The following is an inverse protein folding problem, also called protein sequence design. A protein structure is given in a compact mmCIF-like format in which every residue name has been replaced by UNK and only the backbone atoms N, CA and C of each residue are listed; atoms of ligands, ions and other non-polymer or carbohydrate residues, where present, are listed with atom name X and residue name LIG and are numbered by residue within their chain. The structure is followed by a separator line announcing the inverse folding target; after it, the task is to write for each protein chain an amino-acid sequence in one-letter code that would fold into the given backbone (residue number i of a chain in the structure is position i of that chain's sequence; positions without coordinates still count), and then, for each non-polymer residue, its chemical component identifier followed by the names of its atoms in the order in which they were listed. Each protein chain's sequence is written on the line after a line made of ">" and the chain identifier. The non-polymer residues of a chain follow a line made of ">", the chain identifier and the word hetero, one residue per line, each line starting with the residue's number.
data_IF_196425502136
#
_entry.id   IF_196425502136
#
_cell.length_a   1.000
_cell.length_b   1.000
_cell.length_c   1.000
_cell.angle_alpha   90.00
_cell.angle_beta   90.00
_cell.angle_gamma   90.00
#
_symmetry.space_group_name_H-M   'P 1'
#
loop_
_entity.id
_entity.type
_entity.pdbx_description
1 polymer ?
#
# COMPACT_ATOMS: atom_id res chain seq x y z
N UNK A 1 -19.13 6.11 -14.99
CA UNK A 1 -18.33 6.88 -14.76
C UNK A 1 -18.64 6.79 -13.36
N UNK A 2 -17.90 6.91 -13.15
CA UNK A 2 -17.42 6.37 -11.45
C UNK A 2 -17.97 7.82 -10.71
N UNK A 3 -18.74 7.57 -9.93
CA UNK A 3 -19.42 8.75 -9.01
C UNK A 3 -18.20 9.00 -8.02
N UNK A 4 -17.94 11.03 -7.62
CA UNK A 4 -17.37 10.96 -6.36
C UNK A 4 -16.86 10.79 -5.53
N UNK A 5 -16.60 10.27 -4.34
CA UNK A 5 -16.88 9.84 -3.77
C UNK A 5 -16.12 10.97 -2.34
N UNK A 6 -16.95 11.84 -1.13
CA UNK A 6 -17.06 12.16 -0.08
C UNK A 6 -15.94 12.04 0.63
N UNK A 7 -15.19 13.01 0.99
CA UNK A 7 -13.55 12.60 1.97
C UNK A 7 -14.05 12.85 3.56
N UNK A 8 -13.74 10.94 3.95
CA UNK A 8 -14.35 10.57 5.35
C UNK A 8 -13.06 9.80 5.90
N UNK A 9 -12.11 10.47 6.74
CA UNK A 9 -11.02 9.69 7.15
C UNK A 9 -11.41 8.12 8.03
N UNK A 10 -11.46 7.51 7.75
CA UNK A 10 -12.25 6.01 8.38
C UNK A 10 -11.21 4.90 9.24
N UNK A 11 -11.75 4.65 9.85
CA UNK A 11 -10.50 3.91 10.90
C UNK A 11 -10.39 2.38 10.33
N UNK A 12 -9.23 1.94 10.74
CA UNK A 12 -8.82 0.50 9.97
C UNK A 12 -10.31 -0.48 9.28
N UNK A 13 -10.25 -1.01 7.99
CA UNK A 13 -10.94 -1.91 7.78
C UNK A 13 -9.56 -3.64 7.43
N UNK A 14 -9.83 -4.24 6.97
CA UNK A 14 -10.29 -5.39 7.14
C UNK A 14 -9.06 -6.19 8.25
N UNK A 15 -8.93 -6.85 9.37
CA UNK A 15 -8.25 -7.80 10.16
C UNK A 15 -7.56 -8.48 9.49
N UNK A 16 -7.72 -9.00 7.99
CA UNK A 16 -7.44 -9.91 7.22
C UNK A 16 -6.28 -9.43 5.79
N UNK A 17 -5.30 -9.99 5.60
CA UNK A 17 -4.71 -9.39 4.61
C UNK A 17 -5.42 -9.53 2.96
N UNK A 18 -5.14 -8.20 2.19
CA UNK A 18 -5.92 -7.99 1.02
C UNK A 18 -4.57 -8.97 0.04
N UNK A 19 -5.45 -9.76 -0.98
CA UNK A 19 -4.74 -10.75 -2.26
C UNK A 19 -5.12 -10.27 -3.24
N UNK A 20 -5.51 -9.28 -3.48
CA UNK A 20 -5.90 -8.79 -4.92
C UNK A 20 -4.69 -7.85 -5.26
N UNK A 21 -3.87 -7.37 -4.60
CA UNK A 21 -2.76 -6.57 -5.10
C UNK A 21 -1.66 -7.30 -5.68
N UNK A 22 -1.48 -6.71 -7.36
CA UNK A 22 -0.63 -6.92 -8.22
C UNK A 22 0.95 -6.03 -7.58
N UNK A 23 1.74 -6.94 -7.56
CA UNK A 23 3.36 -6.63 -6.99
C UNK A 23 4.17 -6.68 -8.13
N UNK A 24 5.25 -5.74 -8.06
CA UNK A 24 5.56 -5.29 -9.54
C UNK A 24 6.97 -4.94 -9.28
N UNK A 25 8.08 -5.20 -9.38
CA UNK A 25 9.74 -4.68 -9.00
C UNK A 25 9.58 -3.14 -9.81
N UNK A 26 10.42 -2.42 -9.35
CA UNK A 26 10.32 -1.09 -9.96
C UNK A 26 11.63 -1.59 -10.66
N UNK A 27 11.83 -1.07 -12.22
CA UNK A 27 13.03 -1.05 -12.72
C UNK A 27 14.11 0.01 -12.49
N UNK A 28 13.53 0.75 -12.14
CA UNK A 28 14.57 2.22 -11.53
C UNK A 28 15.27 2.34 -10.39
N UNK A 29 15.18 1.35 -9.44
CA UNK A 29 15.86 1.28 -8.26
C UNK A 29 15.17 0.21 -7.38
N UNK A 30 16.02 -0.01 -6.56
CA UNK A 30 15.69 -1.42 -5.28
C UNK A 30 14.40 -1.19 -4.79
N UNK A 31 13.39 -1.38 -4.83
CA UNK A 31 12.29 -1.44 -4.77
C UNK A 31 10.79 -2.24 -5.30
N UNK A 32 9.69 -2.55 -4.62
CA UNK A 32 8.54 -3.37 -4.98
C UNK A 32 7.67 -2.93 -5.06
N UNK A 33 6.76 -2.03 -5.98
CA UNK A 33 5.09 -1.30 -5.92
C UNK A 33 3.82 -2.31 -5.68
N UNK A 34 3.15 -2.20 -4.82
CA UNK A 34 2.07 -2.88 -5.13
C UNK A 34 0.71 -1.96 -5.21
N UNK A 35 0.04 -2.94 -6.60
CA UNK A 35 -1.07 -1.63 -6.87
C UNK A 35 -2.43 -2.70 -6.95
N UNK A 36 -3.28 -1.94 -6.99
CA UNK A 36 -4.86 -2.87 -6.25
C UNK A 36 -5.40 -1.57 -5.81
N UNK A 37 -6.68 -1.86 -5.66
CA UNK A 37 -7.88 -1.37 -5.14
C UNK A 37 -8.06 -0.91 -3.62
N UNK A 38 -8.43 0.11 -3.03
CA UNK A 38 -9.09 0.27 -1.85
C UNK A 38 -10.04 -0.49 -1.56
N UNK A 39 -10.16 -1.55 -0.40
CA UNK A 39 -11.52 -1.97 -0.07
C UNK A 39 -11.91 -1.29 0.34
N UNK A 40 -12.41 0.41 0.51
CA UNK A 40 -12.75 1.27 1.18
C UNK A 40 -13.78 2.14 0.01
N UNK A 41 -12.00 2.77 -1.04
CA UNK A 41 -13.11 3.70 -1.90
C UNK A 41 -12.79 2.84 -3.41
N UNK A 42 -12.67 1.75 -3.35
CA UNK A 42 -12.35 1.29 -4.82
C UNK A 42 -11.41 1.87 -5.54
N UNK A 43 -10.96 2.94 -5.55
CA UNK A 43 -9.71 3.61 -5.95
C UNK A 43 -8.46 3.08 -6.12
N UNK A 44 -8.31 3.34 -7.00
CA UNK A 44 -6.69 2.34 -7.31
C UNK A 44 -5.73 3.38 -6.45
N UNK A 45 -4.95 2.48 -5.77
CA UNK A 45 -4.04 2.68 -5.06
C UNK A 45 -2.68 2.26 -5.09
N UNK A 46 -1.57 2.69 -4.78
CA UNK A 46 -0.13 2.26 -5.39
C UNK A 46 0.78 2.13 -3.88
N UNK A 47 1.45 1.20 -2.82
CA UNK A 47 2.11 1.22 -1.80
C UNK A 47 3.67 0.89 -2.68
N UNK A 48 4.32 1.73 -2.40
CA UNK A 48 5.72 1.22 -2.82
C UNK A 48 6.52 1.26 -1.37
N UNK A 49 7.27 0.15 -1.56
CA UNK A 49 8.10 -0.65 -0.30
C UNK A 49 9.85 -0.36 -0.96
N UNK A 50 10.56 0.65 -0.79
CA UNK A 50 11.90 1.35 -1.01
C UNK A 50 12.62 -0.08 -0.01
N UNK A 51 13.63 -0.37 -1.10
CA UNK A 51 14.70 -1.28 -0.59
C UNK A 51 15.49 -1.13 0.32
N UNK A 52 15.35 0.46 0.93
CA UNK A 52 16.04 0.36 2.76
C UNK A 52 15.01 0.56 3.56
N UNK A 53 14.45 0.22 4.30
CA UNK A 53 13.77 0.35 5.02
C UNK A 53 14.37 0.43 6.89
N UNK A 54 14.49 2.06 6.72
CA UNK A 54 15.50 2.56 7.99
C UNK A 54 14.66 1.72 9.03
N UNK A 55 15.20 1.02 9.81
CA UNK A 55 14.65 0.31 10.96
C UNK A 55 15.07 1.35 12.41
N UNK A 56 14.23 1.90 12.83
CA UNK A 56 14.84 2.78 13.84
C UNK A 56 15.28 2.26 15.04
N UNK A 57 15.60 0.75 15.09
CA UNK A 57 15.85 0.09 16.21
C UNK A 57 16.56 -1.39 15.49
N UNK A 58 17.13 -1.18 14.48
CA UNK A 58 18.07 -2.52 14.09
C UNK A 58 19.18 -2.21 13.05
N UNK A 59 20.18 -3.50 12.71
CA UNK A 59 20.51 -3.07 11.14
C UNK A 59 19.18 -3.39 10.12
N UNK A 60 19.69 -1.87 8.98
CA UNK A 60 18.72 -2.22 7.88
C UNK A 60 18.68 -3.65 7.36
N UNK A 61 17.50 -4.55 7.02
CA UNK A 61 17.74 -5.78 6.24
C UNK A 61 17.39 -5.41 5.19
N UNK A 62 18.15 -6.35 4.21
CA UNK A 62 18.00 -6.25 2.69
C UNK A 62 16.67 -6.56 2.35
N UNK A 63 15.88 -5.83 1.19
CA UNK A 63 14.74 -5.56 1.11
C UNK A 63 14.26 -7.55 -0.06
N UNK A 64 14.77 -8.07 -0.28
CA UNK A 64 14.64 -9.46 -0.50
C UNK A 64 14.76 -10.33 0.87
N UNK A 65 15.08 -10.22 2.17
CA UNK A 65 14.46 -11.04 3.41
C UNK A 65 13.03 -10.14 3.56
N UNK A 66 13.16 -9.01 3.35
CA UNK A 66 11.75 -8.79 3.67
C UNK A 66 10.42 -9.26 2.86
N UNK A 67 10.47 -9.55 2.04
CA UNK A 67 10.11 -10.23 1.30
C UNK A 67 9.89 -11.18 1.28
N UNK A 68 11.16 -12.29 1.54
CA UNK A 68 11.00 -13.50 1.39
C UNK A 68 10.28 -14.26 2.86
N UNK A 69 9.95 -13.60 3.76
CA UNK A 69 9.31 -14.13 5.05
C UNK A 69 7.45 -14.55 5.09
N UNK A 70 7.01 -13.96 3.84
CA UNK A 70 5.84 -13.45 3.26
C UNK A 70 4.78 -12.48 4.06
N UNK A 71 5.30 -12.24 5.21
CA UNK A 71 4.78 -11.53 6.24
C UNK A 71 3.83 -9.66 5.21
N UNK A 72 2.29 -10.24 5.37
CA UNK A 72 1.69 -9.09 5.23
C UNK A 72 2.33 -7.61 5.52
N UNK A 73 2.08 -6.55 4.45
CA UNK A 73 2.40 -4.85 4.42
C UNK A 73 1.70 -4.02 4.94
N UNK A 74 1.63 -3.90 5.97
CA UNK A 74 0.92 -2.54 6.10
C UNK A 74 0.35 -1.25 4.79
N UNK A 75 -0.39 -0.87 4.29
CA UNK A 75 -0.39 0.21 3.41
C UNK A 75 -1.55 1.08 4.14
N UNK A 76 -1.81 2.42 3.36
CA UNK A 76 -2.47 3.23 3.57
C UNK A 76 -3.13 3.77 2.08
N UNK A 77 -4.28 3.91 2.03
CA UNK A 77 -4.93 4.52 0.76
C UNK A 77 -4.84 5.91 0.81
N UNK A 78 -3.82 5.87 -0.03
CA UNK A 78 -3.41 7.72 -0.77
C UNK A 78 -3.81 8.06 -2.31
N UNK A 79 -4.70 7.64 -2.26
CA UNK A 79 -5.93 8.43 -3.66
C UNK A 79 -5.77 9.59 -3.94
N UNK A 80 -5.15 10.56 -4.75
CA UNK A 80 -5.51 12.37 -4.42
C UNK A 80 -6.96 12.31 -5.57
N UNK A 81 -7.11 11.31 -6.59
CA UNK A 81 -8.17 11.98 -7.27
C UNK A 81 -9.75 11.69 -7.35
N UNK A 82 -9.96 10.68 -6.40
CA UNK A 82 -11.16 10.20 -6.33
C UNK A 82 -12.45 11.22 -4.75
N UNK A 83 -11.55 11.74 -4.13
CA UNK A 83 -11.96 12.57 -3.15
C UNK A 83 -12.65 13.90 -3.26
N UNK A 84 -13.80 14.10 -3.74
CA UNK A 84 -14.18 15.57 -3.25
C UNK A 84 -14.60 16.00 -1.78
N UNK A 85 -14.41 17.26 -1.40
CA UNK A 85 -14.25 18.06 -0.39
C UNK A 85 -12.59 17.71 0.35
N UNK A 86 -11.71 17.28 0.02
CA UNK A 86 -10.29 16.68 0.99
C UNK A 86 -10.40 17.92 1.28
N UNK A 87 -9.73 18.15 2.36
CA UNK A 87 -8.83 19.50 3.34
C UNK A 87 -7.61 19.68 2.33
N UNK A 88 -7.21 20.99 2.45
CA UNK A 88 -6.01 21.24 1.84
C UNK A 88 -4.27 20.47 2.70
N UNK A 89 -3.93 20.13 1.95
CA UNK A 89 -2.49 19.17 3.01
C UNK A 89 -2.51 17.76 3.36
N UNK A 90 -3.77 17.46 3.25
CA UNK A 90 -4.04 15.87 3.55
C UNK A 90 -3.52 15.28 2.48
N UNK A 91 -2.00 14.34 2.76
CA UNK A 91 -1.74 13.22 1.48
C UNK A 91 -2.55 12.38 1.22
N UNK A 92 -3.32 11.52 2.29
CA UNK A 92 -4.29 10.25 2.31
C UNK A 92 -5.61 10.73 1.50
N UNK A 93 -5.65 9.98 0.52
CA UNK A 93 -7.40 9.83 0.09
C UNK A 93 -8.66 9.64 1.36
N UNK A 94 -9.01 8.33 1.48
CA UNK A 94 -10.02 7.81 2.61
C UNK A 94 -9.21 7.61 3.50
N UNK A 95 -7.58 7.91 3.67
CA UNK A 95 -6.99 7.25 4.82
C UNK A 95 -6.88 5.60 5.39
N UNK A 96 -7.62 4.79 4.46
CA UNK A 96 -7.79 3.60 5.15
C UNK A 96 -6.79 2.72 5.25
N UNK A 97 -6.34 2.26 6.46
CA UNK A 97 -5.36 1.16 6.78
C UNK A 97 -5.88 0.14 6.18
N UNK A 98 -4.68 -0.79 5.74
CA UNK A 98 -4.90 -2.22 5.62
C UNK A 98 -4.10 -2.63 5.66
N UNK A 99 -3.90 -4.61 5.48
CA UNK A 99 -2.64 -5.06 5.45
C UNK A 99 -2.80 -5.78 4.02
N UNK A 100 -1.88 -5.71 3.01
CA UNK A 100 -1.07 -6.39 1.43
C UNK A 100 -0.69 -7.46 1.63
N UNK A 101 -1.11 -8.98 1.55
CA UNK A 101 -0.54 -10.17 1.50
C UNK A 101 0.62 -9.98 0.21
N UNK A 102 1.81 -10.74 0.35
CA UNK A 102 2.50 -11.03 -0.45
C UNK A 102 1.83 -12.30 -1.76
N UNK A 103 2.80 -12.25 -3.11
CA UNK A 103 2.64 -13.07 -3.47
C UNK A 103 2.84 -14.59 -2.76
N UNK A 104 2.35 -16.11 -3.16
CA UNK A 104 2.73 -17.02 -2.66
C UNK A 104 3.89 -17.56 -3.16
N UNK A 105 4.65 -16.94 -3.66
CA UNK A 105 5.99 -17.28 -4.55
C UNK A 105 6.94 -16.45 -3.72
N UNK A 106 6.82 -15.53 -3.26
CA UNK A 106 7.54 -14.25 -2.94
C UNK A 106 7.61 -13.26 -4.04
N UNK A 107 8.28 -12.41 -3.98
CA UNK A 107 7.99 -11.21 -5.28
C UNK A 107 9.83 -11.88 -4.97
N UNK A 108 10.36 -12.14 -6.70
CA UNK A 108 11.70 -12.56 -7.45
C UNK A 108 12.32 -10.80 -7.41
N UNK A 109 12.84 -10.54 -6.93
CA UNK A 109 13.56 -9.15 -6.72
C UNK A 109 15.25 -9.87 -7.76
#
# INVERSE_FOLDING_TARGET
>A
MSSPIPWQRKPFPPTQPLTAFLWHVRSEGDGVEAAGECPQCRCVTKNVIAGVQYVTKGPSKPLRDLLATGSPRHARCECTTWHVNRPDGVPDGCGASFWIALPPGGISL
#
